data_IF_413465723753
#
_entry.id   IF_413465723753
#
_cell.length_a   1.000
_cell.length_b   1.000
_cell.length_c   1.000
_cell.angle_alpha   90.00
_cell.angle_beta   90.00
_cell.angle_gamma   90.00
#
_symmetry.space_group_name_H-M   'P 1'
#
loop_
_entity.id
_entity.type
_entity.pdbx_description
1 polymer ?
#
# COMPACT_ATOMS: atom_id res chain seq x y z
N UNK A 1 62.16 18.49 22.46
CA UNK A 1 61.11 19.52 22.05
C UNK A 1 60.41 19.87 23.04
N UNK A 2 60.36 21.69 22.70
CA UNK A 2 60.06 22.58 24.07
C UNK A 2 58.78 22.51 24.12
N UNK A 3 58.60 21.77 25.99
CA UNK A 3 57.16 21.81 26.54
C UNK A 3 56.46 23.08 26.75
N UNK A 4 54.67 22.65 26.29
CA UNK A 4 54.53 23.75 26.05
C UNK A 4 54.03 24.57 27.63
N UNK A 5 53.57 26.16 27.32
CA UNK A 5 53.56 26.50 28.83
C UNK A 5 52.27 26.06 29.05
N UNK A 6 52.49 26.11 30.95
CA UNK A 6 51.56 25.94 31.73
C UNK A 6 49.90 27.06 30.97
N UNK A 7 49.29 26.63 30.83
CA UNK A 7 47.60 27.31 31.19
C UNK A 7 46.91 27.55 32.53
N UNK A 8 46.32 28.77 32.26
CA UNK A 8 44.91 28.29 33.58
C UNK A 8 43.73 27.34 33.55
N UNK A 9 43.40 27.24 32.63
CA UNK A 9 42.94 26.23 32.20
C UNK A 9 43.39 24.69 32.57
N UNK A 10 45.18 24.58 32.61
CA UNK A 10 45.15 23.08 33.11
C UNK A 10 45.13 22.28 34.03
N UNK A 11 44.83 21.30 33.74
CA UNK A 11 44.27 20.35 35.24
C UNK A 11 45.99 19.63 35.97
N UNK A 12 45.53 19.41 36.97
CA UNK A 12 46.75 18.89 37.59
C UNK A 12 47.99 17.80 36.64
N UNK A 13 46.92 17.34 36.00
CA UNK A 13 47.14 15.61 34.64
C UNK A 13 47.77 16.37 33.42
N UNK A 14 46.81 17.96 33.24
CA UNK A 14 47.96 18.21 32.05
C UNK A 14 49.07 18.89 32.55
N UNK A 15 49.42 19.15 33.74
CA UNK A 15 50.54 19.99 33.96
C UNK A 15 51.31 18.99 34.13
N UNK A 16 51.07 17.90 34.63
CA UNK A 16 52.10 16.53 35.02
C UNK A 16 52.45 16.20 33.47
N UNK A 17 51.33 15.56 32.52
CA UNK A 17 51.66 14.96 31.14
C UNK A 17 52.61 16.42 30.35
N UNK A 18 52.56 17.32 30.41
CA UNK A 18 53.53 18.69 29.64
C UNK A 18 54.65 18.54 30.68
N UNK A 19 54.93 18.62 31.90
CA UNK A 19 56.29 18.67 32.31
C UNK A 19 57.00 16.89 32.40
N UNK A 20 56.67 16.24 31.85
CA UNK A 20 56.92 14.80 32.10
C UNK A 20 57.86 14.58 31.01
N UNK A 21 58.95 14.27 31.33
CA UNK A 21 60.19 13.77 30.28
C UNK A 21 60.53 12.37 30.78
N UNK A 22 60.93 11.13 29.94
CA UNK A 22 61.65 10.26 30.15
C UNK A 22 62.53 10.06 30.90
N UNK A 23 63.40 11.06 30.16
CA UNK A 23 64.72 11.09 30.70
C UNK A 23 64.53 11.87 32.46
N UNK A 24 63.61 12.65 32.88
CA UNK A 24 63.77 12.99 34.11
C UNK A 24 62.98 12.01 34.85
N UNK A 25 62.57 10.79 34.72
CA UNK A 25 61.99 9.64 35.27
C UNK A 25 62.61 8.65 35.28
N UNK A 26 64.06 8.41 34.74
CA UNK A 26 65.07 7.43 35.04
C UNK A 26 64.10 6.02 34.96
N UNK A 27 64.93 5.24 35.84
CA UNK A 27 64.23 3.80 35.56
C UNK A 27 63.12 3.57 36.66
N UNK A 28 62.48 4.56 36.89
CA UNK A 28 61.20 4.50 37.86
C UNK A 28 59.85 4.16 37.02
N UNK A 29 59.53 3.24 37.46
CA UNK A 29 57.87 2.63 36.87
C UNK A 29 56.84 4.16 36.46
N UNK A 30 56.41 4.34 35.67
CA UNK A 30 55.66 5.57 35.31
C UNK A 30 54.28 5.33 36.47
N UNK A 31 54.39 6.14 37.80
CA UNK A 31 52.98 6.54 38.14
C UNK A 31 52.27 7.37 38.10
N UNK A 32 50.80 7.62 37.85
CA UNK A 32 50.25 8.67 37.69
C UNK A 32 49.75 9.32 39.12
N UNK A 33 49.58 10.80 39.13
CA UNK A 33 49.67 11.60 40.03
C UNK A 33 48.26 11.26 41.17
N UNK A 34 47.48 10.72 40.42
CA UNK A 34 45.98 10.22 41.08
C UNK A 34 46.19 8.35 41.76
N UNK A 35 46.19 8.19 42.54
CA UNK A 35 45.70 6.89 42.88
C UNK A 35 45.06 5.97 43.10
N UNK A 36 43.97 6.53 42.03
CA UNK A 36 42.95 6.07 41.89
C UNK A 36 42.70 5.14 40.59
N UNK A 37 42.31 3.97 40.30
CA UNK A 37 42.71 3.43 39.09
C UNK A 37 40.74 2.75 38.40
N UNK A 38 40.93 2.39 37.49
CA UNK A 38 39.45 2.42 37.08
C UNK A 38 38.85 1.22 37.81
N UNK A 39 37.27 1.18 38.28
CA UNK A 39 36.59 0.15 39.40
C UNK A 39 36.98 0.67 40.74
N UNK A 40 37.88 1.63 41.56
CA UNK A 40 37.86 1.94 42.66
C UNK A 40 36.59 2.45 42.97
N UNK A 41 36.52 2.01 44.49
CA UNK A 41 34.92 2.37 45.00
C UNK A 41 35.92 3.94 46.09
N UNK A 42 35.39 4.87 45.53
CA UNK A 42 35.45 6.05 45.99
C UNK A 42 35.74 6.16 47.72
N UNK A 43 36.22 4.75 48.75
CA UNK A 43 35.57 4.81 49.58
C UNK A 43 37.30 5.79 50.66
N UNK A 44 38.28 5.56 50.17
CA UNK A 44 39.28 6.57 50.58
C UNK A 44 39.80 7.80 50.48
N UNK A 45 39.42 8.45 51.06
CA UNK A 45 39.66 10.03 51.58
C UNK A 45 40.80 10.71 50.80
N UNK A 46 41.88 10.02 50.83
CA UNK A 46 43.12 10.36 50.32
C UNK A 46 43.17 10.28 48.69
N UNK A 47 43.10 8.90 48.53
CA UNK A 47 42.54 8.96 46.69
C UNK A 47 42.07 9.50 45.95
N UNK A 48 40.60 9.78 46.64
CA UNK A 48 39.23 10.57 46.33
C UNK A 48 39.65 11.51 46.37
N UNK A 49 40.44 12.14 47.27
CA UNK A 49 40.92 13.88 47.32
C UNK A 49 41.78 14.07 45.92
N UNK A 50 42.84 13.44 46.30
CA UNK A 50 43.96 13.28 44.73
C UNK A 50 43.51 13.37 43.77
N UNK A 51 42.62 12.70 43.29
CA UNK A 51 41.55 12.31 42.02
C UNK A 51 40.84 13.71 42.21
N UNK A 52 40.28 13.89 42.74
CA UNK A 52 39.09 15.62 43.12
C UNK A 52 40.27 16.75 43.15
N UNK A 53 41.34 17.25 43.28
CA UNK A 53 42.26 18.14 43.37
C UNK A 53 42.62 17.42 41.60
N UNK A 54 42.66 16.71 41.01
CA UNK A 54 43.24 16.49 39.51
C UNK A 54 42.20 16.71 38.71
N UNK A 55 40.77 16.32 39.02
CA UNK A 55 39.71 16.48 37.92
C UNK A 55 39.22 18.09 37.32
N UNK A 56 39.68 19.45 38.51
CA UNK A 56 39.38 20.55 38.15
C UNK A 56 40.83 21.16 37.62
N UNK A 57 40.60 21.97 36.86
CA UNK A 57 41.60 23.55 36.52
C UNK A 57 42.09 23.89 37.95
N UNK A 58 43.26 24.34 38.17
CA UNK A 58 43.77 25.00 39.18
C UNK A 58 43.28 26.19 39.66
N UNK A 59 43.11 27.33 38.57
CA UNK A 59 42.26 28.48 38.68
C UNK A 59 40.68 28.23 38.94
N UNK A 60 40.05 27.00 39.04
CA UNK A 60 38.95 26.71 39.09
C UNK A 60 38.69 26.36 40.81
N UNK A 61 40.17 25.70 41.40
CA UNK A 61 40.10 25.35 42.61
C UNK A 61 40.62 26.15 43.51
N UNK A 62 41.32 27.44 42.52
CA UNK A 62 41.59 28.62 43.29
C UNK A 62 40.55 29.05 43.81
N UNK A 63 39.27 29.41 42.69
CA UNK A 63 38.44 30.57 43.02
C UNK A 63 37.30 29.75 43.60
N UNK A 64 37.33 28.13 44.16
CA UNK A 64 36.47 27.98 44.87
C UNK A 64 37.31 27.86 46.26
N UNK A 65 38.70 27.64 46.44
CA UNK A 65 39.13 27.85 47.94
C UNK A 65 39.34 29.82 48.59
N UNK A 66 39.02 30.64 47.90
CA UNK A 66 39.05 32.00 47.36
C UNK A 66 37.75 32.48 48.06
N UNK A 67 36.53 31.25 47.84
CA UNK A 67 35.34 31.84 48.54
C UNK A 67 35.23 31.75 49.86
N UNK A 68 34.62 32.58 50.24
CA UNK A 68 34.30 32.87 52.30
C UNK A 68 33.19 31.56 52.33
N UNK A 69 32.95 31.48 53.54
CA UNK A 69 32.12 30.79 54.02
C UNK A 69 30.39 31.03 53.47
N UNK A 70 30.38 31.92 53.69
CA UNK A 70 29.05 32.44 52.96
C UNK A 70 28.84 32.22 51.60
N UNK A 71 29.66 32.65 50.88
CA UNK A 71 29.85 32.28 49.25
C UNK A 71 29.09 30.73 49.17
N UNK A 72 30.04 30.04 49.92
CA UNK A 72 29.97 28.46 49.91
C UNK A 72 28.24 28.31 50.06
N UNK A 73 27.91 28.87 51.28
CA UNK A 73 26.34 28.63 51.62
C UNK A 73 25.32 29.03 50.72
N UNK A 74 25.44 30.31 50.07
CA UNK A 74 24.80 30.43 49.01
C UNK A 74 24.64 29.83 48.19
N UNK A 75 25.78 29.01 47.38
CA UNK A 75 25.75 28.58 46.23
C UNK A 75 25.22 27.05 46.85
N UNK A 76 25.46 26.31 47.53
CA UNK A 76 24.58 25.11 48.35
C UNK A 76 23.02 25.63 47.89
N UNK A 77 22.53 26.60 48.35
CA UNK A 77 21.10 27.05 48.43
C UNK A 77 20.74 27.14 46.91
N UNK A 78 21.43 27.95 46.74
CA UNK A 78 21.45 27.95 45.21
C UNK A 78 20.73 26.49 44.13
N UNK A 79 22.02 26.08 44.07
CA UNK A 79 22.06 24.29 44.04
C UNK A 79 20.84 23.57 44.13
N UNK A 80 20.47 23.26 45.34
CA UNK A 80 19.51 22.85 46.27
C UNK A 80 18.34 22.91 45.47
N UNK A 81 17.99 24.80 45.26
CA UNK A 81 16.97 25.37 44.75
C UNK A 81 16.86 24.53 43.49
N UNK A 82 17.86 25.31 42.46
CA UNK A 82 17.72 24.70 41.43
C UNK A 82 17.31 23.33 40.69
N UNK A 83 18.14 21.98 41.73
CA UNK A 83 17.76 21.11 41.71
C UNK A 83 16.33 20.46 41.75
N UNK A 84 15.91 21.16 42.91
CA UNK A 84 14.18 20.64 43.23
C UNK A 84 13.43 21.75 41.92
N UNK A 85 13.85 22.86 41.70
CA UNK A 85 13.12 23.15 40.82
C UNK A 85 13.36 22.13 39.66
N UNK A 86 14.03 21.73 38.95
CA UNK A 86 14.50 20.70 38.05
C UNK A 86 13.62 19.53 38.31
N UNK A 87 13.67 19.17 39.51
CA UNK A 87 12.73 17.21 39.86
C UNK A 87 11.46 17.81 39.65
N UNK A 88 10.89 18.76 39.61
CA UNK A 88 10.03 19.34 39.82
C UNK A 88 9.39 19.22 38.63
N UNK A 89 9.95 20.13 37.35
CA UNK A 89 9.79 20.48 36.39
C UNK A 89 9.46 18.54 35.59
N UNK A 90 10.67 17.99 35.88
CA UNK A 90 10.46 16.66 34.89
C UNK A 90 9.54 15.50 35.53
N UNK A 91 9.03 15.91 37.30
CA UNK A 91 7.28 15.31 37.74
C UNK A 91 6.11 15.88 36.66
N UNK A 92 6.20 17.30 36.16
CA UNK A 92 4.63 17.51 36.01
C UNK A 92 4.83 17.21 34.34
N UNK A 93 6.25 17.33 33.80
CA UNK A 93 6.32 16.41 32.87
C UNK A 93 5.80 15.41 32.25
N UNK A 94 6.52 14.70 33.15
CA UNK A 94 6.22 12.93 33.14
C UNK A 94 4.67 12.93 33.12
N UNK A 95 3.78 13.43 33.87
CA UNK A 95 2.72 13.07 34.25
C UNK A 95 1.71 13.55 33.07
N UNK A 96 1.89 14.98 32.42
CA UNK A 96 1.50 15.05 31.24
C UNK A 96 1.68 14.07 30.46
N UNK A 97 3.11 13.63 29.97
CA UNK A 97 3.16 12.85 28.84
C UNK A 97 2.16 11.60 29.33
N UNK A 98 2.42 10.69 30.57
CA UNK A 98 1.74 9.55 30.94
C UNK A 98 0.30 9.85 30.59
N UNK A 99 -0.66 10.84 30.54
CA UNK A 99 -2.03 11.07 30.39
C UNK A 99 -2.07 11.35 29.16
N UNK A 100 -1.28 11.85 28.31
CA UNK A 100 -0.95 12.14 26.74
C UNK A 100 -0.97 10.57 26.20
N UNK A 101 -0.29 10.04 26.83
CA UNK A 101 -0.36 8.36 26.49
C UNK A 101 -1.56 7.50 25.94
N UNK A 102 -2.29 7.68 27.32
CA UNK A 102 -3.09 7.05 27.09
C UNK A 102 -4.68 7.61 26.12
N UNK A 103 -4.95 8.90 25.81
CA UNK A 103 -5.42 9.17 24.25
C UNK A 103 -4.63 8.56 22.97
N UNK A 104 -3.35 8.73 22.99
CA UNK A 104 -2.24 8.29 21.81
C UNK A 104 -2.65 7.04 22.10
N UNK A 105 -2.99 6.04 23.08
CA UNK A 105 -3.11 4.76 22.78
C UNK A 105 -4.52 4.65 21.84
N UNK A 106 -5.57 5.18 22.88
CA UNK A 106 -6.89 4.77 22.22
C UNK A 106 -6.99 5.71 20.93
N UNK A 107 -6.21 6.43 20.61
CA UNK A 107 -6.10 7.07 19.07
C UNK A 107 -5.96 5.89 17.91
N UNK A 108 -4.49 5.37 18.73
CA UNK A 108 -3.91 3.94 17.87
C UNK A 108 -4.83 3.02 17.65
N UNK A 109 -5.52 2.18 18.98
CA UNK A 109 -6.49 1.62 18.58
C UNK A 109 -7.55 1.92 17.76
N UNK A 110 -8.39 3.13 17.80
CA UNK A 110 -9.11 3.17 16.49
C UNK A 110 -9.00 3.40 15.17
N UNK A 111 -7.61 3.89 14.59
CA UNK A 111 -6.89 3.64 13.94
C UNK A 111 -6.72 2.22 13.33
N UNK A 112 -6.38 1.55 14.22
CA UNK A 112 -6.29 -0.30 14.06
C UNK A 112 -7.32 -0.36 13.50
N UNK A 113 -8.39 -0.21 14.22
CA UNK A 113 -10.00 -1.15 13.65
C UNK A 113 -10.50 -0.49 12.53
N UNK A 114 -9.93 0.81 12.06
CA UNK A 114 -10.48 1.20 11.04
C UNK A 114 -9.56 0.85 9.78
N UNK A 115 -8.07 0.52 10.21
CA UNK A 115 -7.16 -0.39 8.84
C UNK A 115 -8.04 -1.73 8.67
N UNK A 116 -8.28 -2.26 9.68
CA UNK A 116 -8.97 -4.20 9.39
C UNK A 116 -10.44 -4.27 9.14
N UNK A 117 -11.54 -2.45 9.38
CA UNK A 117 -12.55 -2.68 8.72
C UNK A 117 -12.20 -2.27 7.18
N UNK A 118 -11.29 -1.66 7.18
CA UNK A 118 -10.74 -1.19 5.64
C UNK A 118 -10.58 -2.45 4.77
N UNK A 119 -9.95 -3.58 5.04
CA UNK A 119 -9.15 -4.67 5.12
C UNK A 119 -10.42 -5.72 4.26
N UNK A 120 -11.34 -5.76 5.76
CA UNK A 120 -12.23 -6.43 5.34
C UNK A 120 -13.26 -5.70 3.96
N UNK A 121 -13.60 -4.68 4.10
CA UNK A 121 -14.38 -3.75 2.80
C UNK A 121 -13.75 -4.34 1.69
N UNK A 122 -12.14 -4.70 1.37
CA UNK A 122 -11.10 -4.28 0.48
C UNK A 122 -11.72 -5.66 0.22
N UNK A 123 -11.45 -6.91 0.86
CA UNK A 123 -11.97 -8.39 0.14
C UNK A 123 -13.03 -8.82 0.02
N UNK A 124 -14.22 -7.68 0.81
CA UNK A 124 -15.37 -8.43 0.35
C UNK A 124 -16.11 -7.66 -1.13
N UNK A 125 -15.43 -6.06 -1.37
CA UNK A 125 -15.17 -5.83 -2.20
C UNK A 125 -14.85 -6.46 -3.58
N UNK A 126 -13.52 -7.38 -3.77
CA UNK A 126 -12.57 -7.99 -4.33
C UNK A 126 -13.98 -9.07 -4.82
N UNK A 127 -14.16 -9.93 -4.07
CA UNK A 127 -14.89 -11.26 -3.71
C UNK A 127 -16.35 -11.20 -4.78
N UNK A 128 -17.11 -9.39 -4.53
CA UNK A 128 -17.99 -8.92 -5.03
C UNK A 128 -17.60 -8.70 -6.83
N UNK A 129 -16.47 -7.99 -7.04
CA UNK A 129 -16.02 -7.95 -8.06
C UNK A 129 -15.70 -9.12 -8.88
N UNK A 130 -15.38 -10.06 -8.57
CA UNK A 130 -15.13 -11.19 -8.75
C UNK A 130 -16.62 -12.22 -9.33
N UNK A 131 -17.56 -11.73 -8.54
CA UNK A 131 -18.99 -12.50 -8.85
C UNK A 131 -19.58 -11.66 -9.61
N UNK A 132 -19.42 -10.33 -10.01
CA UNK A 132 -19.83 -9.61 -11.24
C UNK A 132 -19.13 -10.06 -12.26
N UNK A 133 -18.21 -10.22 -12.54
CA UNK A 133 -17.40 -10.47 -13.88
C UNK A 133 -17.56 -12.17 -14.21
N UNK A 134 -18.03 -13.03 -13.32
CA UNK A 134 -18.28 -13.81 -13.68
C UNK A 134 -19.57 -14.48 -14.04
N UNK A 135 -21.06 -13.42 -13.76
CA UNK A 135 -22.08 -13.23 -13.79
C UNK A 135 -22.07 -12.50 -15.39
N UNK A 136 -21.76 -12.22 -15.62
CA UNK A 136 -21.46 -10.73 -16.97
C UNK A 136 -20.67 -11.80 -17.50
N UNK A 137 -20.04 -12.52 -17.65
CA UNK A 137 -19.37 -13.99 -18.38
C UNK A 137 -20.41 -14.99 -18.57
N UNK A 138 -21.31 -14.94 -18.08
CA UNK A 138 -22.08 -15.64 -18.21
C UNK A 138 -23.24 -15.74 -18.97
N UNK A 139 -24.08 -13.80 -18.96
CA UNK A 139 -25.21 -13.51 -19.57
C UNK A 139 -24.06 -13.40 -21.00
N UNK A 140 -23.04 -13.03 -21.29
CA UNK A 140 -22.37 -13.17 -22.63
C UNK A 140 -22.22 -14.05 -23.20
N UNK A 141 -22.17 -14.98 -22.73
CA UNK A 141 -22.23 -16.75 -23.02
C UNK A 141 -23.65 -16.96 -23.30
N UNK A 142 -24.45 -16.64 -22.38
CA UNK A 142 -25.95 -17.35 -23.04
C UNK A 142 -26.86 -15.89 -24.04
N UNK A 143 -26.02 -15.14 -24.58
CA UNK A 143 -26.36 -13.88 -25.23
C UNK A 143 -26.23 -14.50 -26.81
N UNK A 144 -24.83 -15.22 -26.89
CA UNK A 144 -24.20 -15.50 -27.80
C UNK A 144 -24.65 -16.91 -28.58
N UNK A 145 -25.69 -17.32 -27.19
CA UNK A 145 -25.99 -18.68 -27.62
C UNK A 145 -27.52 -18.57 -28.23
N UNK A 146 -27.74 -17.80 -27.92
CA UNK A 146 -28.86 -17.03 -28.60
C UNK A 146 -29.08 -16.18 -29.98
N UNK A 147 -27.89 -15.36 -29.85
CA UNK A 147 -27.25 -15.00 -31.55
C UNK A 147 -27.10 -16.18 -32.55
N UNK A 148 -26.43 -17.22 -31.88
CA UNK A 148 -26.23 -18.55 -32.78
C UNK A 148 -27.45 -19.37 -33.38
N UNK A 149 -28.27 -19.44 -32.33
CA UNK A 149 -29.54 -19.98 -32.75
C UNK A 149 -30.34 -19.12 -33.67
N UNK A 150 -30.42 -17.78 -33.53
CA UNK A 150 -31.51 -16.79 -34.14
C UNK A 150 -30.76 -16.88 -35.43
N UNK A 151 -29.41 -17.08 -35.72
CA UNK A 151 -28.89 -17.48 -36.82
C UNK A 151 -29.31 -18.40 -38.21
N UNK A 152 -29.09 -19.66 -36.57
CA UNK A 152 -29.36 -20.80 -38.02
C UNK A 152 -31.08 -20.96 -38.15
N UNK A 153 -31.72 -20.47 -37.46
CA UNK A 153 -33.07 -20.58 -37.88
C UNK A 153 -33.56 -19.49 -38.72
N UNK A 154 -33.05 -18.18 -39.16
CA UNK A 154 -32.85 -17.96 -39.83
C UNK A 154 -32.31 -18.31 -41.06
N UNK A 155 -30.92 -19.12 -41.58
CA UNK A 155 -30.38 -19.99 -42.57
C UNK A 155 -31.32 -20.76 -42.82
N UNK A 156 -32.29 -21.58 -42.20
CA UNK A 156 -33.35 -22.46 -42.60
C UNK A 156 -34.29 -22.29 -43.20
N UNK A 157 -34.79 -20.69 -42.47
CA UNK A 157 -36.18 -20.10 -42.87
C UNK A 157 -36.05 -19.75 -44.44
N UNK A 158 -34.41 -19.14 -44.66
CA UNK A 158 -34.19 -18.77 -46.16
C UNK A 158 -34.16 -19.82 -47.11
N UNK A 159 -33.64 -21.11 -46.49
CA UNK A 159 -33.66 -22.32 -47.04
C UNK A 159 -34.98 -22.55 -47.91
N UNK A 160 -35.75 -22.59 -46.74
CA UNK A 160 -37.34 -23.36 -46.82
C UNK A 160 -38.01 -22.00 -47.83
N UNK A 161 -37.81 -21.05 -47.90
CA UNK A 161 -38.24 -19.79 -48.77
C UNK A 161 -37.47 -20.38 -50.24
N UNK A 162 -36.36 -20.42 -49.93
CA UNK A 162 -36.06 -20.86 -51.39
C UNK A 162 -36.85 -22.37 -52.24
N UNK A 163 -36.52 -23.48 -51.24
CA UNK A 163 -37.59 -24.52 -51.56
C UNK A 163 -39.03 -24.58 -51.77
N UNK A 164 -39.88 -23.31 -51.36
CA UNK A 164 -40.96 -23.06 -51.43
C UNK A 164 -40.93 -22.62 -52.99
N UNK A 165 -40.57 -21.25 -52.96
CA UNK A 165 -40.02 -20.54 -54.38
C UNK A 165 -39.88 -22.23 -56.15
N UNK A 166 -38.85 -22.11 -55.56
CA UNK A 166 -38.93 -23.53 -56.37
C UNK A 166 -40.03 -24.31 -56.68
N UNK A 167 -41.00 -25.02 -55.60
CA UNK A 167 -41.91 -25.83 -55.65
C UNK A 167 -42.87 -24.56 -56.58
N UNK A 168 -43.59 -23.64 -55.76
CA UNK A 168 -44.56 -22.70 -56.40
C UNK A 168 -44.28 -23.10 -57.94
N UNK A 169 -42.59 -22.29 -58.42
CA UNK A 169 -42.27 -22.53 -59.78
C UNK A 169 -42.32 -23.50 -60.46
N UNK A 170 -42.44 -25.03 -60.17
CA UNK A 170 -42.82 -26.06 -60.58
C UNK A 170 -44.23 -26.58 -60.98
N UNK A 171 -44.97 -26.11 -59.86
CA UNK A 171 -46.62 -25.82 -60.05
C UNK A 171 -47.01 -24.73 -60.84
N UNK A 172 -46.38 -24.29 -60.99
CA UNK A 172 -46.99 -22.93 -61.85
C UNK A 172 -46.55 -23.49 -63.54
N UNK A 173 -45.93 -23.94 -63.82
CA UNK A 173 -45.06 -24.59 -64.90
C UNK A 173 -46.60 -25.67 -65.18
N UNK A 174 -46.44 -26.28 -64.15
CA UNK A 174 -47.71 -27.49 -64.63
C UNK A 174 -49.02 -27.01 -64.95
N UNK A 175 -49.50 -26.12 -64.17
CA UNK A 175 -50.95 -25.60 -64.59
C UNK A 175 -50.65 -25.24 -65.41
N UNK A 176 -49.78 -23.82 -66.30
CA UNK A 176 -49.35 -23.61 -67.61
C UNK A 176 -49.93 -24.74 -68.80
N UNK A 177 -48.94 -25.89 -68.59
CA UNK A 177 -48.53 -27.06 -69.85
C UNK A 177 -50.59 -27.70 -69.38
N UNK A 178 -50.93 -27.79 -68.17
CA UNK A 178 -52.36 -28.25 -68.37
C UNK A 178 -53.13 -27.21 -69.09
N UNK A 179 -53.58 -25.94 -68.45
CA UNK A 179 -54.21 -24.63 -69.50
C UNK A 179 -53.70 -24.98 -70.73
N UNK A 180 -52.61 -25.25 -71.47
CA UNK A 180 -52.17 -25.51 -72.69
C UNK A 180 -52.84 -26.75 -73.44
N UNK A 181 -53.21 -27.68 -72.53
CA UNK A 181 -53.69 -28.83 -73.05
C UNK A 181 -55.10 -28.62 -73.14
N UNK A 182 -55.78 -28.08 -71.92
CA UNK A 182 -56.91 -27.89 -71.84
C UNK A 182 -57.41 -26.93 -73.40
N UNK A 183 -56.85 -25.73 -73.29
CA UNK A 183 -57.32 -24.98 -74.88
C UNK A 183 -56.90 -25.52 -76.12
N UNK A 184 -55.83 -26.68 -76.38
CA UNK A 184 -55.68 -27.54 -77.16
C UNK A 184 -57.01 -28.45 -77.41
N UNK A 185 -57.53 -28.70 -76.63
CA UNK A 185 -58.35 -29.99 -76.35
C UNK A 185 -60.07 -28.91 -76.69
N UNK A 186 -60.48 -28.13 -76.14
CA UNK A 186 -61.40 -27.38 -76.66
C UNK A 186 -61.29 -26.52 -78.51
N UNK A 187 -60.03 -26.26 -78.83
CA UNK A 187 -59.96 -26.43 -80.32
C UNK A 187 -60.32 -27.23 -80.81
N UNK A 188 -59.94 -28.61 -80.39
CA UNK A 188 -60.23 -29.54 -81.76
C UNK A 188 -61.64 -30.41 -81.08
N UNK A 189 -61.79 -29.88 -80.03
CA UNK A 189 -63.51 -30.19 -80.13
C UNK A 189 -64.70 -29.39 -80.52
N UNK A 190 -64.42 -27.95 -80.28
CA UNK A 190 -65.09 -26.92 -81.60
C UNK A 190 -64.62 -27.41 -82.85
N UNK A 191 -63.35 -27.58 -83.63
CA UNK A 191 -62.90 -28.22 -84.64
C UNK A 191 -64.12 -29.02 -85.77
N UNK A 192 -64.00 -30.54 -84.06
CA UNK A 192 -64.95 -32.03 -84.41
C UNK A 192 -66.65 -31.34 -84.40
N UNK A 193 -66.75 -30.65 -83.45
CA UNK A 193 -68.59 -30.00 -83.49
C UNK A 193 -68.89 -29.50 -85.13
N UNK A 194 -67.93 -28.57 -85.62
CA UNK A 194 -68.06 -27.75 -87.09
C UNK A 194 -68.02 -29.05 -87.82
N UNK A 195 -67.08 -30.23 -87.66
CA UNK A 195 -67.35 -31.04 -88.73
C UNK A 195 -68.65 -31.32 -88.29
N UNK A 196 -69.19 -32.47 -87.38
CA UNK A 196 -70.21 -32.74 -87.40
C UNK A 196 -71.51 -31.71 -87.58
N UNK A 197 -71.73 -30.73 -87.47
CA UNK A 197 -72.43 -29.72 -88.12
C UNK A 197 -72.76 -29.63 -89.74
N UNK A 198 -71.64 -29.93 -89.76
CA UNK A 198 -71.77 -29.81 -91.53
C UNK A 198 -71.96 -31.43 -92.09
N UNK A 199 -71.69 -32.39 -91.41
CA UNK A 199 -72.56 -33.84 -91.76
C UNK A 199 -73.75 -34.19 -91.84
N UNK A 200 -74.92 -33.37 -90.58
CA UNK A 200 -75.87 -33.28 -90.54
C UNK A 200 -76.27 -32.27 -91.21
N UNK A 201 -75.79 -31.17 -91.61
CA UNK A 201 -76.55 -30.58 -92.48
C UNK A 201 -76.47 -31.05 -94.09
N UNK A 202 -75.72 -31.51 -94.59
CA UNK A 202 -75.30 -32.96 -95.53
C UNK A 202 -76.52 -34.36 -95.74
N UNK A 203 -76.78 -34.37 -94.28
CA UNK A 203 -77.92 -35.57 -94.50
C UNK A 203 -79.00 -34.65 -94.49
N UNK A 204 -79.50 -33.83 -94.28
CA UNK A 204 -80.63 -32.92 -94.67
C UNK A 204 -80.71 -32.78 -95.55
N UNK A 205 -80.43 -32.68 -96.76
CA UNK A 205 -80.67 -32.32 -98.51
C UNK A 205 -81.23 -33.90 -98.70
#
# INVERSE_FOLDING_TARGET
MPQAPIGSKDTLGDIYYKTYTEEACGDTTHQPVWGLKQKDRFVEFGACRDWYLGSFPLGEFNRQRARTHEGLYRAYIIGEANTRAANHQIVREWRTMVRERADWEKYRERLLKQVQDFEQMKSAFAEDKAAFEAEKKSEEWGCEGLKNKLHAAEELLSNEHAEWKKVCEKDNQRMYVARSKITDLEAQIATLKGKVEKVEADKGR
#
